data_IF_174328195424
#
_entry.id   IF_174328195424
#
_cell.length_a   1.000
_cell.length_b   1.000
_cell.length_c   1.000
_cell.angle_alpha   90.00
_cell.angle_beta   90.00
_cell.angle_gamma   90.00
#
_symmetry.space_group_name_H-M   'P 1'
#
loop_
_entity.id
_entity.type
_entity.pdbx_description
1 polymer ?
#
# COMPACT_ATOMS: atom_id res chain seq x y z
N UNK A 1 12.26 -21.63 -15.87
CA UNK A 1 11.05 -20.97 -15.92
C UNK A 1 10.49 -21.87 -14.46
N UNK A 2 10.89 -21.21 -13.46
CA UNK A 2 10.66 -21.56 -11.56
C UNK A 2 11.00 -20.85 -11.07
N UNK A 3 11.73 -20.15 -10.63
CA UNK A 3 11.86 -18.59 -9.53
C UNK A 3 11.11 -17.95 -9.36
N UNK A 4 9.90 -17.32 -10.50
CA UNK A 4 9.13 -16.35 -9.87
C UNK A 4 7.88 -16.89 -9.44
N UNK A 5 7.51 -18.12 -9.61
CA UNK A 5 6.45 -19.11 -8.88
C UNK A 5 6.48 -19.24 -7.58
N UNK A 6 6.85 -18.83 -6.81
CA UNK A 6 7.26 -19.25 -5.05
C UNK A 6 6.29 -17.83 -4.13
N UNK A 7 5.77 -18.69 -3.45
CA UNK A 7 4.91 -17.59 -2.42
C UNK A 7 5.80 -16.77 -1.49
N UNK A 8 7.07 -16.39 -2.08
CA UNK A 8 7.77 -15.65 -1.34
C UNK A 8 8.06 -14.24 -2.23
N UNK A 9 8.11 -14.93 -3.82
CA UNK A 9 7.89 -13.59 -4.78
C UNK A 9 6.75 -13.11 -4.82
N UNK A 10 5.37 -13.48 -4.39
CA UNK A 10 3.69 -13.04 -4.13
C UNK A 10 3.67 -11.93 -2.92
N UNK A 11 4.89 -12.31 -1.85
CA UNK A 11 5.11 -11.51 -0.61
C UNK A 11 5.37 -10.58 -0.84
N UNK A 12 6.46 -10.30 -1.65
CA UNK A 12 7.46 -9.22 -1.73
C UNK A 12 6.83 -8.37 -3.04
N UNK A 13 6.13 -9.05 -3.59
CA UNK A 13 5.26 -8.27 -4.62
C UNK A 13 4.14 -7.22 -3.73
N UNK A 14 3.92 -7.52 -3.09
CA UNK A 14 2.54 -7.19 -1.70
C UNK A 14 2.79 -5.95 -0.97
N UNK A 15 4.71 -6.47 -0.57
CA UNK A 15 5.61 -5.35 -0.11
C UNK A 15 5.84 -4.39 -0.41
N UNK A 16 6.10 -4.56 -2.21
CA UNK A 16 6.56 -3.49 -2.77
C UNK A 16 4.82 -2.97 -2.79
N UNK A 17 3.90 -3.40 -3.64
CA UNK A 17 2.19 -2.20 -3.40
C UNK A 17 2.36 -1.76 -2.25
N UNK A 18 2.24 -2.13 -1.35
CA UNK A 18 2.24 -1.41 0.25
C UNK A 18 2.99 -0.35 0.60
N UNK A 19 4.57 -0.87 0.28
CA UNK A 19 5.92 0.61 -0.03
C UNK A 19 5.70 1.59 -1.23
N UNK A 20 5.01 1.39 -2.13
CA UNK A 20 4.46 2.54 -3.08
C UNK A 20 3.38 3.48 -2.82
N UNK A 21 2.38 2.35 -2.27
CA UNK A 21 1.04 2.95 -1.72
C UNK A 21 1.38 4.00 -0.62
N UNK A 22 1.89 3.30 0.19
CA UNK A 22 2.15 4.55 1.17
C UNK A 22 3.19 5.61 1.01
N UNK A 23 4.49 5.37 0.36
CA UNK A 23 4.94 6.89 -0.26
C UNK A 23 4.28 7.71 -1.07
N UNK A 24 3.22 7.40 -1.87
CA UNK A 24 2.50 8.25 -2.85
C UNK A 24 1.69 8.89 -1.50
N UNK A 25 0.93 8.51 -0.49
CA UNK A 25 -0.07 9.13 0.36
C UNK A 25 0.73 9.77 0.99
N UNK A 26 1.43 9.24 1.60
CA UNK A 26 2.73 10.17 2.36
C UNK A 26 3.30 11.23 1.94
N UNK A 27 3.52 11.61 0.31
CA UNK A 27 3.66 12.78 -0.17
C UNK A 27 2.81 13.89 -0.62
N UNK A 28 1.30 13.01 -1.06
CA UNK A 28 0.05 13.60 -0.37
C UNK A 28 0.03 14.55 0.39
N UNK A 29 0.20 13.78 1.25
CA UNK A 29 0.11 14.46 2.84
C UNK A 29 1.03 15.65 3.11
N UNK A 30 2.37 15.31 2.91
CA UNK A 30 3.26 16.68 2.81
C UNK A 30 3.06 17.71 2.10
N UNK A 31 2.52 17.07 0.73
CA UNK A 31 2.32 18.89 -0.01
C UNK A 31 0.70 18.68 0.63
N UNK A 32 -0.43 18.56 1.14
CA UNK A 32 -1.03 19.09 2.09
C UNK A 32 -1.03 19.84 2.94
N UNK A 33 0.04 19.10 3.73
CA UNK A 33 0.45 20.19 5.43
C UNK A 33 1.55 21.49 4.42
N UNK A 34 2.05 21.47 3.64
CA UNK A 34 2.86 22.72 3.23
C UNK A 34 1.95 23.53 2.26
N UNK A 35 0.93 23.65 1.39
CA UNK A 35 0.34 24.59 1.35
C UNK A 35 -1.11 24.75 1.57
N UNK A 36 -1.66 24.25 2.99
CA UNK A 36 -2.60 24.04 3.88
C UNK A 36 -2.41 25.04 4.95
N UNK A 37 -2.70 26.50 5.32
CA UNK A 37 -2.91 27.56 6.10
C UNK A 37 -2.60 26.63 7.51
N UNK A 38 -3.46 25.48 8.06
CA UNK A 38 -3.88 24.87 9.09
C UNK A 38 -2.58 23.39 8.96
N UNK A 39 -1.89 23.38 8.25
CA UNK A 39 -1.63 21.86 7.75
C UNK A 39 -0.63 21.85 9.43
N UNK A 40 0.16 22.82 10.01
CA UNK A 40 0.86 22.29 10.88
C UNK A 40 0.26 21.77 11.86
N UNK A 41 -1.40 22.69 12.56
CA UNK A 41 -1.33 22.20 12.86
C UNK A 41 -2.49 20.72 13.21
N UNK A 42 -2.64 20.13 12.05
CA UNK A 42 -3.43 19.57 11.68
C UNK A 42 -2.50 17.89 11.33
N UNK A 43 -0.89 17.93 11.39
CA UNK A 43 -0.37 16.82 10.83
C UNK A 43 -0.16 15.80 11.51
N UNK A 44 -1.04 15.47 12.90
CA UNK A 44 -1.25 14.31 13.50
C UNK A 44 -2.25 13.45 13.01
N UNK A 45 -3.20 14.17 12.52
CA UNK A 45 -4.64 13.75 12.43
C UNK A 45 -4.12 13.46 10.68
N UNK A 46 -3.79 14.30 9.80
CA UNK A 46 -3.34 14.01 8.31
C UNK A 46 -2.28 12.60 8.28
N UNK A 47 -1.66 12.30 9.31
CA UNK A 47 -0.86 10.95 9.44
C UNK A 47 -1.68 9.89 9.74
N UNK A 48 -2.63 9.91 10.59
CA UNK A 48 -3.40 8.73 11.03
C UNK A 48 -4.98 8.80 9.98
N UNK A 49 -5.10 9.83 9.32
CA UNK A 49 -5.79 9.72 7.87
C UNK A 49 -4.96 8.48 6.97
N UNK A 50 -3.80 9.19 6.34
CA UNK A 50 -3.23 8.45 5.75
C UNK A 50 -3.04 7.09 5.98
N UNK A 51 -2.96 6.85 7.30
CA UNK A 51 -2.47 5.40 7.73
C UNK A 51 -4.38 4.43 7.54
N UNK A 52 -5.18 4.98 7.58
CA UNK A 52 -6.21 4.28 7.59
C UNK A 52 -6.30 4.31 6.28
N UNK A 53 -6.55 5.15 5.31
CA UNK A 53 -6.56 5.09 4.14
C UNK A 53 -5.90 3.97 3.56
N UNK A 54 -4.42 3.48 4.11
CA UNK A 54 -3.37 2.78 3.32
C UNK A 54 -4.22 1.67 3.80
N UNK A 55 -4.15 0.84 4.93
CA UNK A 55 -4.66 0.01 5.61
C UNK A 55 -5.97 -0.72 5.09
N UNK A 56 -6.63 0.13 4.73
CA UNK A 56 -8.44 -0.39 3.85
C UNK A 56 -8.03 -0.23 2.57
N UNK A 57 -7.04 0.29 1.37
CA UNK A 57 -6.69 -0.36 0.23
C UNK A 57 -5.73 -0.95 0.16
N UNK A 58 -4.65 -1.43 1.38
CA UNK A 58 -4.52 -2.54 1.46
C UNK A 58 -4.98 -3.96 1.97
N UNK A 59 -6.05 -3.93 2.90
CA UNK A 59 -7.08 -4.93 2.25
C UNK A 59 -7.69 -4.94 1.56
N UNK A 60 -8.39 -4.23 0.54
CA UNK A 60 -8.85 -4.15 -0.91
C UNK A 60 -7.59 -4.67 -1.75
N UNK A 61 -6.33 -4.43 -1.70
CA UNK A 61 -5.28 -4.89 -2.64
C UNK A 61 -5.13 -6.55 -2.21
N UNK A 62 -5.45 -7.14 -1.09
CA UNK A 62 -5.13 -8.55 -0.95
C UNK A 62 -6.37 -9.47 -2.05
N UNK A 63 -7.13 -9.32 -1.91
CA UNK A 63 -7.91 -9.96 -3.11
C UNK A 63 -7.04 -10.23 -4.28
N UNK A 64 -7.25 -9.11 -5.16
CA UNK A 64 -6.47 -8.79 -6.41
C UNK A 64 -4.51 -9.41 -6.29
N UNK A 65 -4.30 -9.09 -5.35
CA UNK A 65 -2.33 -9.32 -5.26
C UNK A 65 -2.10 -10.61 -4.81
N UNK A 66 -3.07 -10.95 -4.02
CA UNK A 66 -2.77 -12.56 -3.27
C UNK A 66 -3.48 -13.20 -3.72
N UNK A 67 -5.08 -12.84 -4.31
CA UNK A 67 -5.70 -14.07 -4.97
C UNK A 67 -5.68 -14.21 -6.27
N UNK A 68 -4.84 -13.29 -7.00
CA UNK A 68 -3.98 -14.05 -8.58
C UNK A 68 -2.78 -14.69 -8.62
N UNK A 69 -2.14 -14.22 -7.54
CA UNK A 69 -0.82 -14.93 -6.82
C UNK A 69 -0.80 -16.60 -6.38
N UNK A 70 -2.28 -16.77 -5.64
CA UNK A 70 -2.67 -18.00 -5.15
C UNK A 70 -3.24 -19.00 -6.22
N UNK A 71 -3.52 -18.06 -6.91
CA UNK A 71 -4.19 -18.84 -8.47
C UNK A 71 -2.99 -19.48 -9.01
N UNK A 72 -1.97 -18.24 -9.46
CA UNK A 72 -0.82 -19.17 -9.93
C UNK A 72 0.11 -19.84 -9.52
N UNK A 73 -0.13 -20.10 -8.24
CA UNK A 73 0.52 -20.60 -7.63
C UNK A 73 0.38 -22.15 -7.40
N UNK A 74 -0.78 -22.30 -6.78
CA UNK A 74 -1.97 -23.51 -6.26
C UNK A 74 -3.01 -23.97 -7.27
N UNK A 75 -3.40 -22.71 -8.32
CA UNK A 75 -4.18 -23.52 -9.25
C UNK A 75 -3.06 -23.79 -10.32
N UNK A 76 -3.71 -25.23 -10.95
CA UNK A 76 -3.18 -26.34 -12.14
C UNK A 76 -3.92 -25.27 -13.49
#
# INVERSE_FOLDING_TARGET
MATYKTPIVALLEYGLVAAILFHALNGLRVIAVDFWAKGARYQKQMLWTVVAIWVVLMLGAIYPVLGHAAREVFGS
#
